data_IF_331846072638
#
_entry.id   IF_331846072638
#
_cell.length_a   1.000
_cell.length_b   1.000
_cell.length_c   1.000
_cell.angle_alpha   90.00
_cell.angle_beta   90.00
_cell.angle_gamma   90.00
#
_symmetry.space_group_name_H-M   'P 1'
#
loop_
_entity.id
_entity.type
_entity.pdbx_description
1 polymer ?
#
# COMPACT_ATOMS: atom_id res chain seq x y z
N UNK A 1 14.06 -19.91 3.55
CA UNK A 1 13.30 -18.92 2.78
C UNK A 1 12.77 -17.76 3.36
N UNK A 2 12.32 -16.45 3.03
CA UNK A 2 11.57 -15.29 3.60
C UNK A 2 10.70 -14.59 3.01
N UNK A 3 9.82 -14.77 3.89
CA UNK A 3 8.65 -14.22 3.10
C UNK A 3 8.41 -12.87 3.49
N UNK A 4 8.13 -11.61 2.67
CA UNK A 4 8.40 -10.57 2.73
C UNK A 4 6.88 -9.71 1.82
N UNK A 5 6.11 -8.69 2.70
CA UNK A 5 5.36 -8.33 1.70
C UNK A 5 5.35 -6.56 1.88
N UNK A 6 5.19 -6.46 0.34
CA UNK A 6 5.39 -5.08 -0.24
C UNK A 6 4.45 -4.07 -0.77
N UNK A 7 3.85 -3.10 -0.15
CA UNK A 7 3.19 -1.96 -1.61
C UNK A 7 1.84 -1.91 -1.39
N UNK A 8 1.20 -0.87 -0.90
CA UNK A 8 -0.11 -0.41 -1.57
C UNK A 8 -0.64 0.88 -0.75
N UNK A 9 -2.13 1.34 -0.75
CA UNK A 9 -2.32 2.67 -0.20
C UNK A 9 -3.61 2.96 0.40
N UNK A 10 -4.00 3.75 1.37
CA UNK A 10 -5.03 4.54 2.03
C UNK A 10 -4.02 6.12 2.87
N UNK A 11 -5.15 6.73 3.62
CA UNK A 11 -4.62 8.04 3.57
C UNK A 11 -4.34 8.78 5.43
N UNK A 12 -2.78 9.04 5.60
CA UNK A 12 -1.82 9.83 6.72
C UNK A 12 -2.05 11.09 6.73
N UNK A 13 -1.91 11.83 5.25
CA UNK A 13 -1.10 12.59 5.40
C UNK A 13 -2.28 14.24 5.27
N UNK A 14 -3.52 13.91 5.04
CA UNK A 14 -4.44 15.19 4.04
C UNK A 14 -6.02 15.56 4.92
N UNK A 15 -6.11 14.64 5.63
CA UNK A 15 -7.09 14.58 6.44
C UNK A 15 -7.02 14.75 8.22
N UNK A 16 -7.94 15.69 8.91
CA UNK A 16 -8.38 15.31 10.35
C UNK A 16 -9.66 15.63 10.91
N UNK A 17 -10.10 15.21 12.32
CA UNK A 17 -8.99 13.95 12.82
C UNK A 17 -8.75 13.10 12.06
N UNK A 18 -7.68 12.30 12.25
CA UNK A 18 -7.21 11.29 11.47
C UNK A 18 -8.29 9.94 12.01
N UNK A 19 -8.35 9.44 10.98
CA UNK A 19 -9.24 8.25 11.53
C UNK A 19 -8.99 7.44 12.13
N UNK A 20 -10.05 6.64 13.05
CA UNK A 20 -9.34 5.75 14.39
C UNK A 20 -10.23 4.65 14.37
N UNK A 21 -9.72 3.23 14.48
CA UNK A 21 -10.39 2.17 14.86
C UNK A 21 -11.59 2.05 16.05
N UNK A 22 -12.84 1.68 14.95
CA UNK A 22 -14.08 1.92 16.26
C UNK A 22 -14.31 0.53 17.10
N UNK A 23 -15.01 0.75 18.42
CA UNK A 23 -15.07 -0.36 19.29
C UNK A 23 -15.14 -1.64 18.80
N UNK A 24 -16.04 -1.75 17.91
CA UNK A 24 -16.03 -3.76 16.83
C UNK A 24 -14.79 -4.12 16.06
N UNK A 25 -13.92 -2.84 15.82
CA UNK A 25 -11.92 -3.22 15.27
C UNK A 25 -12.33 -2.74 13.91
N UNK A 26 -13.34 -2.10 13.36
CA UNK A 26 -13.78 -1.95 11.90
C UNK A 26 -13.23 -0.49 10.99
N UNK A 27 -13.32 -0.04 9.71
CA UNK A 27 -13.05 1.10 9.14
C UNK A 27 -14.11 1.37 8.13
N UNK A 28 -14.76 2.33 8.34
CA UNK A 28 -14.43 3.67 7.46
C UNK A 28 -13.05 4.47 6.90
N UNK A 29 -12.48 3.68 5.90
CA UNK A 29 -11.79 3.89 4.93
C UNK A 29 -12.50 5.67 4.83
N UNK A 30 -11.32 6.12 5.15
CA UNK A 30 -11.29 7.96 4.82
C UNK A 30 -10.39 7.93 3.60
N UNK A 31 -10.93 8.58 2.02
CA UNK A 31 -10.27 8.65 1.10
C UNK A 31 -9.01 9.30 0.64
N UNK A 32 -7.76 9.69 0.27
CA UNK A 32 -7.47 10.75 0.22
C UNK A 32 -8.18 11.69 -0.58
N UNK A 33 -8.24 13.17 -0.04
CA UNK A 33 -8.59 14.21 -0.95
C UNK A 33 -8.26 14.40 -2.12
N UNK A 34 -8.83 14.81 -3.21
CA UNK A 34 -8.45 14.90 -4.64
C UNK A 34 -7.80 16.16 -4.81
N UNK A 35 -6.28 16.43 -5.13
CA UNK A 35 -5.61 17.52 -5.09
C UNK A 35 -5.42 18.99 -5.77
N UNK A 36 -6.94 18.70 -6.37
CA UNK A 36 -6.98 19.95 -7.58
C UNK A 36 -8.32 19.87 -8.62
N UNK A 37 -8.56 20.25 -9.76
CA UNK A 37 -9.87 20.30 -10.35
C UNK A 37 -10.04 18.63 -10.63
N UNK A 38 -11.15 17.93 -10.35
CA UNK A 38 -11.29 16.28 -10.72
C UNK A 38 -12.70 16.42 -11.52
N UNK A 39 -12.90 15.44 -11.78
CA UNK A 39 -14.43 14.48 -12.73
C UNK A 39 -15.04 13.78 -11.20
N UNK A 40 -14.24 13.58 -10.39
CA UNK A 40 -14.72 12.13 -9.24
C UNK A 40 -15.92 12.97 -8.60
N UNK A 41 -17.25 12.61 -8.56
CA UNK A 41 -18.59 12.82 -7.82
C UNK A 41 -18.54 11.93 -6.58
N UNK A 42 -17.66 11.32 -6.02
CA UNK A 42 -17.79 11.06 -4.58
C UNK A 42 -16.65 11.97 -4.26
N UNK A 43 -17.84 12.65 -2.86
CA UNK A 43 -17.21 13.65 -1.93
C UNK A 43 -16.91 12.75 -0.29
N UNK A 44 -16.30 13.81 0.63
CA UNK A 44 -16.61 13.21 2.04
C UNK A 44 -18.46 13.09 2.20
N UNK A 45 -18.67 14.00 1.36
CA UNK A 45 -20.50 14.47 1.83
C UNK A 45 -21.34 13.59 0.91
N UNK A 46 -20.77 12.75 0.50
CA UNK A 46 -21.49 11.83 -0.76
C UNK A 46 -21.23 10.43 -0.68
N UNK A 47 -20.19 9.76 0.33
CA UNK A 47 -19.56 8.65 0.39
C UNK A 47 -20.61 7.98 1.96
N UNK A 48 -21.65 7.34 2.13
CA UNK A 48 -22.03 6.84 3.41
C UNK A 48 -20.88 6.28 3.96
N UNK A 49 -21.52 6.21 5.12
CA UNK A 49 -20.36 5.28 6.33
C UNK A 49 -20.63 4.14 6.28
N UNK A 50 -19.87 3.27 5.89
CA UNK A 50 -20.64 2.04 5.86
C UNK A 50 -20.74 1.25 7.28
N UNK A 51 -20.15 1.66 8.54
CA UNK A 51 -20.39 1.01 9.52
C UNK A 51 -21.46 1.76 10.78
N UNK A 52 -21.90 3.10 10.03
CA UNK A 52 -22.81 4.18 10.82
C UNK A 52 -23.21 4.98 9.97
N UNK A 53 -24.74 5.45 10.58
CA UNK A 53 -25.19 6.40 9.47
C UNK A 53 -24.46 7.79 9.41
N UNK A 54 -24.91 8.41 8.08
CA UNK A 54 -24.14 9.45 7.90
C UNK A 54 -23.02 9.46 6.71
N UNK A 55 -22.55 10.57 6.13
CA UNK A 55 -21.75 10.63 5.53
C UNK A 55 -20.03 10.44 5.84
N UNK A 56 -18.95 10.27 5.13
CA UNK A 56 -17.83 10.69 5.75
C UNK A 56 -17.14 11.86 6.43
N UNK A 57 -17.73 12.91 5.57
CA UNK A 57 -17.68 14.29 6.41
C UNK A 57 -18.19 14.53 7.42
N UNK A 58 -18.88 13.80 7.87
CA UNK A 58 -19.19 14.14 9.39
C UNK A 58 -18.31 13.47 10.01
N UNK A 59 -17.23 12.68 10.08
CA UNK A 59 -16.12 12.62 10.64
C UNK A 59 -15.04 13.25 10.46
N UNK A 60 -14.53 14.79 9.91
CA UNK A 60 -13.71 15.17 9.20
C UNK A 60 -14.30 16.69 9.63
N UNK A 61 -13.15 17.60 10.69
CA UNK A 61 -12.60 19.03 11.38
C UNK A 61 -11.94 19.62 10.29
N UNK A 62 -11.44 18.93 9.35
CA UNK A 62 -10.58 19.62 7.75
C UNK A 62 -10.17 18.83 7.45
N UNK A 63 -9.48 19.36 5.84
CA UNK A 63 -8.52 18.29 4.71
C UNK A 63 -8.10 19.53 4.12
N UNK A 64 -6.68 18.69 3.78
CA UNK A 64 -5.20 20.16 3.49
C UNK A 64 -5.15 18.66 1.98
N UNK A 65 -6.17 18.99 0.66
CA UNK A 65 -5.60 18.22 -0.39
C UNK A 65 -4.03 18.65 -0.78
N UNK A 66 -3.69 17.80 -1.20
CA UNK A 66 -2.21 18.39 -1.75
C UNK A 66 -1.06 17.58 -0.80
N UNK A 67 -0.96 17.41 0.06
CA UNK A 67 0.06 17.43 1.42
C UNK A 67 0.48 18.55 1.65
N UNK A 68 0.14 19.69 1.45
CA UNK A 68 0.50 20.75 1.16
C UNK A 68 -0.55 22.05 1.61
N UNK A 69 0.14 23.64 1.76
CA UNK A 69 -0.52 24.39 2.44
C UNK A 69 -1.62 24.53 3.47
N UNK A 70 -2.60 25.46 3.80
CA UNK A 70 -3.34 25.81 4.84
C UNK A 70 -4.65 24.63 4.75
N UNK A 71 -5.20 24.59 6.15
CA UNK A 71 -5.83 23.16 5.96
C UNK A 71 -8.00 24.25 5.80
N UNK A 72 -8.83 23.27 4.72
CA UNK A 72 -9.89 23.48 4.94
C UNK A 72 -10.49 23.30 6.00
N UNK A 73 -11.36 23.57 6.87
CA UNK A 73 -12.02 23.74 7.74
C UNK A 73 -13.77 24.14 7.91
N UNK A 74 -13.79 24.89 6.76
CA UNK A 74 -15.58 24.74 6.72
C UNK A 74 -16.03 23.58 6.61
N UNK A 75 -17.38 23.48 6.79
CA UNK A 75 -18.11 22.18 7.24
C UNK A 75 -18.60 22.11 6.07
N UNK A 76 -19.04 23.13 5.14
CA UNK A 76 -19.54 23.19 3.47
C UNK A 76 -18.16 22.64 2.78
N UNK A 77 -17.42 22.91 2.88
CA UNK A 77 -16.09 22.66 1.66
C UNK A 77 -15.80 21.21 2.14
N UNK A 78 -15.83 20.92 3.24
CA UNK A 78 -14.90 19.71 3.40
C UNK A 78 -16.00 18.64 3.11
N UNK A 79 -17.68 19.30 3.03
CA UNK A 79 -18.56 18.21 2.45
C UNK A 79 -18.61 17.93 0.84
N UNK A 80 -18.10 18.72 0.08
CA UNK A 80 -17.86 19.16 -1.52
C UNK A 80 -16.71 18.70 -1.69
N UNK A 81 -15.75 18.27 -0.70
CA UNK A 81 -14.39 17.86 -1.34
C UNK A 81 -14.18 16.26 -2.06
N UNK A 82 -13.95 16.14 -3.18
CA UNK A 82 -14.03 15.00 -3.83
C UNK A 82 -13.00 14.17 -3.21
N UNK A 83 -12.78 12.98 -3.38
CA UNK A 83 -12.53 11.82 -2.59
C UNK A 83 -12.03 10.37 -2.95
N UNK A 84 -10.82 9.47 -3.18
CA UNK A 84 -10.43 8.37 -3.70
C UNK A 84 -11.06 6.97 -3.17
N UNK A 85 -12.75 7.32 -3.12
CA UNK A 85 -13.69 6.14 -2.88
C UNK A 85 -13.06 4.71 -1.95
N UNK A 86 -12.70 3.84 -1.99
CA UNK A 86 -11.89 2.68 -1.00
C UNK A 86 -10.72 2.44 -1.25
N UNK A 87 -9.67 2.20 0.20
CA UNK A 87 -9.00 1.24 -0.01
C UNK A 87 -8.52 0.13 1.54
N UNK A 88 -8.44 -1.06 1.28
CA UNK A 88 -7.32 -2.21 2.30
C UNK A 88 -6.17 -2.44 1.64
N UNK A 89 -5.81 -2.78 2.29
CA UNK A 89 -4.09 -3.54 2.25
C UNK A 89 -4.27 -5.05 1.37
N UNK A 90 -4.23 -5.21 0.36
CA UNK A 90 -4.39 -6.80 -0.70
C UNK A 90 -3.15 -7.26 -0.83
N UNK A 91 -3.00 -8.44 -1.12
CA UNK A 91 -1.83 -9.76 -1.52
C UNK A 91 -2.37 -9.68 -2.86
N UNK A 92 -1.84 -9.05 -3.98
CA UNK A 92 -2.23 -9.44 -5.24
C UNK A 92 -1.15 -10.44 -6.35
N UNK A 93 0.19 -10.69 -5.87
CA UNK A 93 1.10 -11.40 -5.90
C UNK A 93 2.21 -11.34 -5.28
N UNK A 94 2.67 -12.48 -5.83
CA UNK A 94 4.05 -13.13 -4.85
C UNK A 94 5.47 -13.72 -5.78
N UNK A 95 6.56 -13.21 -5.36
CA UNK A 95 7.45 -13.63 -6.33
C UNK A 95 8.71 -14.41 -5.16
N UNK A 96 9.41 -15.88 -5.90
CA UNK A 96 10.37 -16.28 -4.80
C UNK A 96 11.58 -15.79 -5.58
N UNK A 97 12.86 -14.97 -4.86
CA UNK A 97 14.25 -14.75 -5.34
C UNK A 97 14.76 -16.23 -5.82
N UNK A 98 15.31 -15.80 -6.63
CA UNK A 98 16.21 -16.71 -7.13
C UNK A 98 17.35 -17.00 -6.24
N UNK A 99 18.18 -15.54 -6.39
CA UNK A 99 19.36 -15.84 -5.92
C UNK A 99 19.94 -14.21 -5.00
N UNK A 100 21.30 -14.06 -5.15
CA UNK A 100 21.37 -12.96 -4.07
C UNK A 100 20.58 -11.43 -5.28
N UNK A 101 20.78 -10.35 -4.42
CA UNK A 101 20.33 -9.52 -5.50
C UNK A 101 21.72 -8.69 -5.69
N UNK A 102 21.22 -7.76 -7.23
CA UNK A 102 22.18 -6.98 -7.73
C UNK A 102 22.14 -5.43 -7.21
N UNK A 103 22.64 -5.28 -6.22
CA UNK A 103 22.78 -3.69 -5.87
C UNK A 103 23.63 -2.92 -6.99
N UNK A 104 22.86 -1.51 -7.17
CA UNK A 104 23.19 -1.04 -7.77
C UNK A 104 23.54 0.77 -7.17
N UNK A 105 24.59 0.55 -7.26
CA UNK A 105 24.77 2.20 -5.90
C UNK A 105 25.09 3.42 -6.84
N UNK A 106 24.55 4.54 -5.92
CA UNK A 106 24.83 6.08 -6.80
C UNK A 106 26.63 6.15 -7.52
N UNK A 107 26.95 5.76 -6.57
CA UNK A 107 28.49 6.36 -6.86
C UNK A 107 29.50 5.39 -7.39
N UNK A 108 28.71 3.74 -8.17
CA UNK A 108 29.17 2.62 -8.87
C UNK A 108 29.68 3.85 -10.37
N UNK A 109 30.74 3.50 -10.95
CA UNK A 109 30.94 3.95 -12.18
C UNK A 109 29.85 3.56 -13.06
N UNK A 110 29.68 4.29 -14.14
CA UNK A 110 28.75 4.07 -15.39
C UNK A 110 29.01 2.49 -16.29
N UNK A 111 30.17 2.02 -16.22
CA UNK A 111 30.58 1.11 -16.96
C UNK A 111 30.32 -0.16 -15.97
N UNK A 112 30.63 -0.05 -14.70
CA UNK A 112 30.25 -1.14 -13.32
C UNK A 112 28.95 -1.46 -13.62
N UNK A 113 27.60 -0.44 -13.77
CA UNK A 113 26.27 0.22 -13.71
C UNK A 113 26.15 -0.73 -15.09
N UNK A 114 26.78 -0.76 -16.21
CA UNK A 114 26.45 -1.03 -17.46
C UNK A 114 26.45 -2.44 -17.25
N UNK A 115 27.89 -3.48 -16.90
CA UNK A 115 28.10 -4.56 -17.08
C UNK A 115 27.19 -5.08 -15.72
N UNK A 116 26.72 -4.84 -14.72
CA UNK A 116 25.66 -5.52 -13.44
C UNK A 116 24.29 -5.27 -14.92
N UNK A 117 23.74 -4.69 -15.25
CA UNK A 117 22.41 -4.59 -16.08
C UNK A 117 22.39 -5.34 -17.07
N UNK A 118 23.59 -5.33 -17.77
CA UNK A 118 23.29 -6.20 -18.95
C UNK A 118 23.76 -7.74 -18.47
N UNK A 119 23.74 -8.11 -17.53
CA UNK A 119 23.29 -9.70 -17.19
C UNK A 119 21.49 -10.01 -16.64
N UNK A 120 20.86 -8.81 -16.71
CA UNK A 120 19.51 -8.26 -16.48
C UNK A 120 18.73 -7.87 -17.80
N UNK A 121 18.94 -8.16 -19.02
CA UNK A 121 17.91 -7.72 -20.64
C UNK A 121 16.57 -6.98 -20.98
N UNK A 122 15.94 -8.08 -19.80
CA UNK A 122 14.51 -7.52 -20.15
C UNK A 122 14.37 -7.07 -18.57
N UNK A 123 15.32 -5.94 -17.64
CA UNK A 123 14.90 -5.37 -16.41
C UNK A 123 14.77 -3.96 -17.23
N UNK A 124 13.65 -2.94 -16.80
CA UNK A 124 13.33 -1.76 -16.99
C UNK A 124 14.35 -0.81 -16.51
N UNK A 125 15.12 -0.65 -15.32
CA UNK A 125 16.05 -0.04 -14.85
C UNK A 125 17.09 -0.50 -16.37
N UNK A 126 17.75 -1.08 -16.80
CA UNK A 126 18.16 -1.55 -17.69
C UNK A 126 17.92 -0.69 -19.10
N UNK A 127 16.58 -0.93 -18.97
CA UNK A 127 16.08 0.30 -20.24
C UNK A 127 15.91 1.66 -19.94
N UNK A 128 15.66 2.24 -18.95
CA UNK A 128 16.41 3.03 -18.02
C UNK A 128 17.45 3.84 -18.56
N UNK A 129 18.44 2.79 -18.19
CA UNK A 129 19.60 3.49 -17.69
C UNK A 129 20.54 3.77 -19.17
N UNK A 130 20.27 3.05 -20.39
CA UNK A 130 20.11 2.81 -22.10
C UNK A 130 19.41 4.45 -22.09
N UNK A 131 18.42 4.42 -22.29
CA UNK A 131 17.62 5.54 -22.89
C UNK A 131 17.47 7.03 -21.84
N UNK A 132 18.20 7.01 -20.64
CA UNK A 132 18.13 8.28 -19.97
C UNK A 132 20.28 8.51 -19.35
N UNK A 133 20.92 7.81 -19.21
CA UNK A 133 21.97 7.71 -19.22
C UNK A 133 22.46 7.24 -17.87
N UNK A 134 21.61 7.38 -16.71
CA UNK A 134 21.71 6.79 -15.62
C UNK A 134 20.12 6.25 -14.65
N UNK A 135 20.29 5.08 -13.84
CA UNK A 135 18.88 5.04 -12.80
C UNK A 135 18.26 6.39 -12.47
N UNK A 136 16.86 5.91 -12.33
CA UNK A 136 16.05 7.04 -11.47
C UNK A 136 16.44 7.67 -10.27
N UNK A 137 16.92 7.13 -9.82
CA UNK A 137 17.30 7.54 -8.28
C UNK A 137 19.08 8.18 -8.44
N UNK A 138 19.75 7.80 -9.35
CA UNK A 138 21.51 7.93 -9.66
C UNK A 138 21.16 9.27 -10.44
N UNK A 139 19.94 9.81 -11.12
CA UNK A 139 19.82 10.97 -11.77
C UNK A 139 20.12 12.29 -10.71
N UNK A 140 20.84 12.89 -11.30
CA UNK A 140 20.94 14.47 -10.56
C UNK A 140 19.87 15.63 -10.96
N UNK A 141 19.36 15.14 -11.97
CA UNK A 141 18.46 16.21 -12.46
C UNK A 141 16.93 15.78 -11.71
N UNK A 142 16.81 14.65 -11.19
CA UNK A 142 16.01 14.11 -11.13
C UNK A 142 15.11 14.21 -9.54
N UNK A 143 16.81 13.69 -8.66
CA UNK A 143 16.91 13.62 -7.21
C UNK A 143 17.84 14.08 -6.81
N UNK A 144 18.03 15.08 -5.63
CA UNK A 144 19.16 15.63 -4.62
C UNK A 144 19.74 14.10 -3.38
N UNK A 145 18.98 13.62 -3.17
CA UNK A 145 18.60 12.63 -2.56
C UNK A 145 18.67 10.78 -3.11
N UNK A 146 20.37 10.65 -3.94
CA UNK A 146 20.73 9.46 -4.56
C UNK A 146 20.04 8.02 -3.46
N UNK A 147 20.13 7.19 -4.09
CA UNK A 147 19.48 5.94 -3.41
C UNK A 147 19.93 4.75 -4.25
N UNK A 148 20.59 3.72 -3.85
CA UNK A 148 20.89 2.65 -4.80
C UNK A 148 19.24 1.86 -5.00
N UNK A 149 19.78 1.06 -6.41
CA UNK A 149 18.51 0.46 -6.78
C UNK A 149 18.98 -0.82 -7.07
N UNK A 150 17.79 -1.46 -6.74
CA UNK A 150 18.00 -3.57 -6.78
C UNK A 150 17.39 -3.90 -7.45
N UNK A 151 18.07 -4.81 -7.93
CA UNK A 151 17.54 -5.71 -9.17
C UNK A 151 17.43 -6.96 -8.55
N UNK A 152 16.64 -7.82 -8.16
CA UNK A 152 16.20 -9.36 -7.90
C UNK A 152 15.69 -10.43 -9.00
N UNK A 153 16.70 -11.15 -9.12
CA UNK A 153 16.11 -12.33 -10.35
C UNK A 153 15.20 -13.25 -9.62
N UNK A 154 13.48 -13.09 -10.13
CA UNK A 154 12.98 -14.37 -9.67
C UNK A 154 12.89 -15.06 -10.41
N UNK A 155 11.86 -16.92 -9.27
CA UNK A 155 11.98 -17.72 -9.99
C UNK A 155 10.62 -18.44 -9.65
N UNK A 156 10.57 -19.39 -10.62
CA UNK A 156 8.81 -20.04 -9.84
C UNK A 156 9.07 -20.70 -8.72
N UNK A 157 8.15 -21.02 -7.79
CA UNK A 157 6.90 -20.34 -8.24
C UNK A 157 6.81 -18.90 -7.94
N UNK A 158 6.28 -18.45 -8.47
CA UNK A 158 5.93 -16.61 -8.52
C UNK A 158 4.87 -15.97 -9.44
N UNK A 159 4.50 -15.08 -9.44
CA UNK A 159 3.44 -14.31 -10.14
C UNK A 159 2.35 -13.70 -9.52
N UNK A 160 1.46 -13.35 -10.34
CA UNK A 160 -0.08 -12.77 -9.79
C UNK A 160 -1.13 -14.39 -9.08
N UNK A 161 -1.45 -13.51 -7.96
CA UNK A 161 -2.89 -14.36 -7.31
C UNK A 161 -3.79 -14.22 -8.73
N UNK A 162 -5.03 -15.47 -8.25
CA UNK A 162 -5.84 -15.30 -9.53
C UNK A 162 -6.80 -14.53 -9.07
N UNK A 163 -6.60 -13.71 -7.67
CA UNK A 163 -7.32 -12.62 -7.01
C UNK A 163 -6.55 -11.53 -5.65
N UNK A 164 -6.88 -10.88 -5.63
CA UNK A 164 -6.77 -9.96 -4.36
C UNK A 164 -6.93 -10.78 -3.18
N UNK A 165 -5.75 -10.79 -1.59
CA UNK A 165 -6.16 -11.49 -1.03
C UNK A 165 -6.14 -10.32 0.44
N UNK A 166 -7.11 -9.96 0.76
CA UNK A 166 -7.09 -8.66 1.65
C UNK A 166 -6.65 -9.19 2.78
N UNK A 167 -5.75 -8.37 2.84
CA UNK A 167 -4.06 -8.82 4.13
C UNK A 167 -4.68 -7.67 5.22
N UNK A 168 -5.01 -6.28 5.51
CA UNK A 168 -5.19 -5.63 6.46
C UNK A 168 -7.21 -6.41 6.76
N UNK A 169 -7.28 -5.95 7.62
CA UNK A 169 -8.87 -5.50 8.49
C UNK A 169 -9.51 -4.56 7.35
N UNK A 170 -10.59 -4.21 7.63
CA UNK A 170 -11.06 -3.16 7.65
C UNK A 170 -11.19 -2.42 8.90
N UNK A 171 -9.70 -1.47 9.47
CA UNK A 171 -9.17 -0.67 10.52
C UNK A 171 -9.96 0.60 10.47
N UNK A 172 -10.43 1.13 11.35
CA UNK A 172 -10.72 2.60 11.15
C UNK A 172 -9.22 3.75 11.06
N UNK A 173 -8.96 4.16 9.82
CA UNK A 173 -7.76 5.18 9.86
C UNK A 173 -6.55 4.98 8.80
N UNK A 174 -5.48 5.51 9.29
CA UNK A 174 -4.44 6.30 8.73
C UNK A 174 -3.41 5.11 7.57
N UNK A 175 -3.15 4.30 8.64
CA UNK A 175 -1.97 3.14 8.66
C UNK A 175 -2.90 1.90 8.28
N UNK A 176 -2.10 1.35 8.32
CA UNK A 176 -2.93 -0.41 7.93
C UNK A 176 -2.06 -1.33 8.92
N UNK A 177 -3.47 -2.35 9.37
CA UNK A 177 -2.08 -3.63 9.99
C UNK A 177 -3.64 -4.71 9.48
N UNK A 178 -2.09 -5.78 9.61
CA UNK A 178 -2.12 -7.08 9.14
C UNK A 178 -4.25 -7.15 9.77
N UNK A 179 -5.18 -8.40 9.52
CA UNK A 179 -5.97 -9.09 10.55
C UNK A 179 -4.99 -10.14 11.03
N UNK A 180 -5.73 -10.36 12.46
CA UNK A 180 -5.33 -11.07 13.18
C UNK A 180 -5.21 -12.84 12.56
N UNK A 181 -6.40 -13.24 12.30
CA UNK A 181 -6.51 -14.55 11.05
C UNK A 181 -5.18 -14.63 9.86
N UNK A 182 -4.80 -13.08 9.56
CA UNK A 182 -4.01 -13.34 8.36
C UNK A 182 -2.66 -13.12 9.35
N UNK A 183 -2.23 -12.46 10.16
CA UNK A 183 -0.87 -12.42 11.20
C UNK A 183 -0.65 -13.85 11.87
N UNK A 184 -2.07 -14.55 12.44
CA UNK A 184 -1.52 -16.17 12.32
C UNK A 184 -1.46 -17.24 11.69
N UNK A 185 -1.27 -16.61 10.27
CA UNK A 185 -1.33 -17.66 9.18
C UNK A 185 0.06 -17.02 8.60
N UNK A 186 1.00 -15.85 8.50
CA UNK A 186 1.76 -15.09 8.04
C UNK A 186 3.35 -15.18 8.82
N UNK A 187 2.75 -15.33 9.99
CA UNK A 187 3.36 -15.21 11.57
C UNK A 187 4.17 -14.00 11.01
N UNK A 188 4.34 -12.57 11.07
CA UNK A 188 4.54 -11.43 10.40
C UNK A 188 6.12 -11.33 12.04
N UNK A 189 7.80 -11.00 11.54
CA UNK A 189 7.97 -10.49 12.65
C UNK A 189 8.27 -9.22 12.82
N UNK A 190 7.63 -8.44 12.93
CA UNK A 190 7.27 -7.62 13.57
C UNK A 190 6.21 -6.84 13.41
N UNK A 191 6.01 -6.74 14.53
CA UNK A 191 4.42 -6.21 15.56
C UNK A 191 4.88 -4.88 16.82
N UNK A 192 3.53 -4.10 16.21
CA UNK A 192 3.56 -3.02 17.38
C UNK A 192 2.58 -3.53 18.64
N UNK A 193 2.15 -2.72 19.37
CA UNK A 193 1.34 -3.19 20.22
C UNK A 193 -0.22 -2.83 19.82
N UNK A 194 0.07 -2.74 18.40
CA UNK A 194 -1.43 -2.33 17.65
C UNK A 194 -1.29 -3.69 16.50
N UNK A 195 -0.62 -4.83 16.67
CA UNK A 195 -0.30 -5.64 15.46
C UNK A 195 1.01 -5.37 14.64
N UNK A 196 0.73 -6.20 13.64
CA UNK A 196 1.43 -5.74 12.48
C UNK A 196 1.31 -5.01 11.34
N UNK A 197 2.28 -3.73 11.73
CA UNK A 197 2.35 -2.61 10.70
C UNK A 197 2.16 -2.92 9.27
N UNK A 198 1.43 -2.28 8.39
CA UNK A 198 1.63 -2.73 6.91
C UNK A 198 1.54 -1.06 6.52
N UNK A 199 2.22 -0.12 6.90
CA UNK A 199 1.51 1.37 6.41
C UNK A 199 3.08 2.16 6.64
N UNK A 200 2.85 3.46 6.42
CA UNK A 200 3.93 4.50 6.22
C UNK A 200 4.55 4.78 4.84
N UNK A 201 5.83 4.85 4.81
CA UNK A 201 6.73 4.31 3.67
C UNK A 201 7.31 3.01 3.61
N UNK A 202 6.22 2.46 3.05
CA UNK A 202 6.46 1.05 2.31
C UNK A 202 7.31 0.38 3.02
N UNK A 203 7.64 0.21 4.37
CA UNK A 203 8.54 -0.84 5.08
C UNK A 203 7.85 -2.29 4.27
N UNK A 204 9.43 -3.55 4.53
CA UNK A 204 9.15 -4.81 3.89
C UNK A 204 8.83 -5.21 4.92
N UNK A 205 7.67 -6.03 5.16
CA UNK A 205 7.09 -6.90 6.15
C UNK A 205 7.41 -8.59 5.76
N UNK A 206 8.28 -8.73 7.34
CA UNK A 206 9.20 -9.85 7.58
C UNK A 206 8.06 -10.68 7.54
N UNK A 207 7.76 -12.07 7.33
CA UNK A 207 7.04 -13.23 7.66
C UNK A 207 7.58 -14.38 7.78
N UNK A 208 7.60 -15.22 8.97
CA UNK A 208 8.14 -16.49 9.67
C UNK A 208 7.94 -17.50 8.75
N UNK A 209 6.36 -17.69 8.44
CA UNK A 209 5.70 -18.70 7.87
C UNK A 209 6.76 -19.26 6.74
N UNK A 210 6.15 -20.77 6.68
CA UNK A 210 6.75 -22.07 5.71
C UNK A 210 6.14 -21.60 3.93
N UNK A 211 6.99 -21.81 3.00
CA UNK A 211 6.26 -21.47 1.85
C UNK A 211 5.30 -21.81 1.29
N UNK A 212 4.88 -23.47 1.99
CA UNK A 212 4.02 -24.20 1.46
C UNK A 212 2.43 -23.62 1.97
N UNK A 213 2.63 -22.49 3.48
CA UNK A 213 1.79 -22.60 4.24
C UNK A 213 1.34 -21.02 3.62
N UNK A 214 2.21 -20.00 3.22
CA UNK A 214 1.80 -19.17 2.37
C UNK A 214 1.45 -19.52 1.35
N UNK A 215 2.09 -20.32 0.46
CA UNK A 215 1.10 -20.61 -1.06
C UNK A 215 -0.59 -21.06 -0.82
N UNK A 216 -0.58 -21.68 0.15
CA UNK A 216 -2.17 -22.35 0.99
C UNK A 216 -2.84 -21.36 1.40
N UNK A 217 -2.06 -20.19 1.76
CA UNK A 217 -3.15 -19.05 2.36
C UNK A 217 -3.49 -18.33 1.36
N UNK A 218 -2.26 -17.90 0.08
CA UNK A 218 -3.09 -17.18 -1.16
C UNK A 218 -3.98 -17.57 -1.76
N UNK A 219 -4.09 -18.62 -1.98
CA UNK A 219 -4.69 -19.55 -2.49
C UNK A 219 -6.11 -20.08 -2.10
N UNK A 220 -6.15 -19.86 -0.93
CA UNK A 220 -7.61 -19.99 -0.18
C UNK A 220 -8.77 -19.39 0.25
N UNK A 221 -8.71 -18.60 0.13
CA UNK A 221 -9.60 -17.30 1.00
C UNK A 221 -11.51 -17.21 0.65
N UNK A 222 -12.07 -18.39 -0.50
CA UNK A 222 -13.15 -18.62 -0.93
C UNK A 222 -14.18 -18.10 0.35
N UNK A 223 -14.18 -18.11 1.10
CA UNK A 223 -15.68 -17.71 2.08
C UNK A 223 -15.94 -16.88 2.91
N UNK A 224 -15.10 -15.43 2.59
CA UNK A 224 -15.54 -14.16 3.11
C UNK A 224 -16.55 -13.16 2.83
N UNK A 225 -16.85 -12.97 1.37
CA UNK A 225 -18.13 -12.44 0.44
C UNK A 225 -19.37 -12.06 0.74
N UNK A 226 -19.98 -13.82 1.22
CA UNK A 226 -21.10 -14.10 1.11
C UNK A 226 -21.83 -14.37 2.66
N UNK A 227 -21.31 -14.03 3.61
CA UNK A 227 -21.87 -14.44 5.24
C UNK A 227 -22.37 -13.23 5.82
N UNK A 228 -22.96 -12.24 5.71
CA UNK A 228 -23.43 -11.15 6.50
C UNK A 228 -24.08 -9.84 6.08
N UNK A 229 -24.81 -10.10 4.69
CA UNK A 229 -25.73 -9.67 4.58
C UNK A 229 -27.35 -10.18 5.09
N UNK A 230 -27.63 -10.23 5.98
CA UNK A 230 -28.85 -10.80 7.02
C UNK A 230 -28.57 -10.28 8.31
N UNK A 231 -29.10 -8.93 9.11
CA UNK A 231 -30.69 -9.31 9.49
C UNK A 231 -30.69 -7.47 9.38
N UNK A 232 -31.60 -7.01 8.26
CA UNK A 232 -32.99 -6.43 9.10
C UNK A 232 -33.18 -5.91 10.57
N UNK A 233 -33.77 -4.40 10.73
CA UNK A 233 -34.54 -3.59 9.57
C UNK A 233 -33.55 -2.25 9.00
#
# INVERSE_FOLDING_TARGET
MTVVLCGVGADTGNVRPVPGVDAEGRFEYVPIPEKGATTETATYGSIPCRHRDGVLADLLDGVRPGSEGEWLTDGAAIRDQPVQAYKHRYLFGCFTVAEAPTVLDPDMAREDKRALLDAHLGNAHRNRFEGRGDLYYHDPTFTDRPRPVVVLPGREPGGLLDRAVRLSDRRRGPNYYMSEDVAAVLEPATETDHGTHLGGFKPAVRCAVDPGRFRSFARRNESRDLGSNIVED
#
